data_IF_922682834694
#
_entry.id   IF_922682834694
#
_cell.length_a   1.000
_cell.length_b   1.000
_cell.length_c   1.000
_cell.angle_alpha   90.00
_cell.angle_beta   90.00
_cell.angle_gamma   90.00
#
_symmetry.space_group_name_H-M   'P 1'
#
loop_
_entity.id
_entity.type
_entity.pdbx_description
1 polymer ?
#
# COMPACT_ATOMS: atom_id res chain seq x y z
N UNK A 1 -60.84 16.22 -6.33
CA UNK A 1 -60.33 15.62 -5.21
C UNK A 1 -60.22 14.16 -5.70
N UNK A 2 -58.76 13.96 -6.11
CA UNK A 2 -58.32 12.67 -6.38
C UNK A 2 -56.95 12.17 -5.30
N UNK A 3 -57.28 11.09 -4.49
CA UNK A 3 -56.40 10.86 -3.23
C UNK A 3 -55.53 9.75 -3.99
N UNK A 4 -54.17 10.12 -4.17
CA UNK A 4 -53.55 9.31 -4.35
C UNK A 4 -52.86 8.26 -3.69
N UNK A 5 -52.64 7.25 -3.86
CA UNK A 5 -52.36 5.95 -3.08
C UNK A 5 -50.98 6.07 -2.49
N UNK A 6 -50.73 6.02 -1.08
CA UNK A 6 -49.52 6.26 -0.14
C UNK A 6 -48.51 4.55 -1.36
N UNK A 7 -47.22 5.01 -1.77
CA UNK A 7 -46.35 4.01 -2.05
C UNK A 7 -45.40 4.47 -0.89
N UNK A 8 -45.38 2.68 -0.18
CA UNK A 8 -45.28 2.10 0.67
C UNK A 8 -43.78 2.27 0.30
N UNK A 9 -42.53 2.58 0.02
CA UNK A 9 -41.43 3.03 -0.15
C UNK A 9 -40.25 1.64 1.08
N UNK A 10 -40.42 0.43 0.60
CA UNK A 10 -39.07 -0.47 1.01
C UNK A 10 -38.35 0.32 1.97
N UNK A 11 -39.24 0.51 3.56
CA UNK A 11 -38.54 0.45 4.71
C UNK A 11 -38.34 -0.79 5.57
N UNK A 12 -38.09 -1.81 5.31
CA UNK A 12 -38.39 -3.31 5.75
C UNK A 12 -36.87 -3.80 5.43
N UNK A 13 -36.21 -3.56 4.67
CA UNK A 13 -34.75 -3.75 4.25
C UNK A 13 -33.81 -3.65 5.05
N UNK A 14 -33.65 -2.70 5.91
CA UNK A 14 -32.17 -2.26 6.46
C UNK A 14 -32.46 -3.11 7.78
N UNK A 15 -33.16 -4.58 8.23
CA UNK A 15 -32.39 -5.00 9.62
C UNK A 15 -31.70 -6.47 9.40
N UNK A 16 -31.14 -6.59 8.14
CA UNK A 16 -30.26 -7.64 8.09
C UNK A 16 -28.89 -7.41 6.75
N UNK A 17 -27.67 -7.20 7.60
CA UNK A 17 -26.63 -7.26 7.15
C UNK A 17 -25.54 -6.93 8.16
N UNK A 18 -25.45 -6.97 9.14
CA UNK A 18 -23.97 -7.59 9.75
C UNK A 18 -23.92 -8.91 9.47
N UNK A 19 -23.54 -8.41 8.17
CA UNK A 19 -22.67 -9.52 7.43
C UNK A 19 -21.26 -9.97 8.03
N UNK A 20 -20.93 -11.03 8.57
CA UNK A 20 -19.75 -11.69 8.43
C UNK A 20 -18.48 -11.25 8.20
N UNK A 21 -17.29 -10.70 8.57
CA UNK A 21 -16.06 -10.93 8.02
C UNK A 21 -15.97 -12.19 7.30
N UNK A 22 -16.21 -12.59 6.16
CA UNK A 22 -15.90 -13.41 6.08
C UNK A 22 -14.77 -13.09 5.24
N UNK A 23 -13.62 -14.31 4.71
CA UNK A 23 -12.65 -14.36 3.99
C UNK A 23 -12.73 -13.94 2.70
N UNK A 24 -13.00 -13.06 2.30
CA UNK A 24 -13.22 -12.51 0.66
C UNK A 24 -11.49 -12.97 -0.16
N UNK A 25 -11.68 -14.69 -0.33
CA UNK A 25 -10.57 -15.30 -1.23
C UNK A 25 -10.42 -14.19 -2.29
N UNK A 26 -9.84 -13.43 -2.47
CA UNK A 26 -9.28 -13.17 -3.70
C UNK A 26 -8.79 -13.93 -4.72
N UNK A 27 -9.59 -13.77 -5.96
CA UNK A 27 -9.33 -14.88 -6.99
C UNK A 27 -7.84 -14.27 -7.38
N UNK A 28 -6.67 -15.33 -7.93
CA UNK A 28 -5.53 -14.75 -8.19
C UNK A 28 -5.15 -13.64 -9.65
N UNK A 29 -6.85 -14.02 -10.70
CA UNK A 29 -7.12 -12.92 -11.26
C UNK A 29 -7.45 -11.33 -10.76
N UNK A 30 -8.24 -11.36 -9.94
CA UNK A 30 -8.87 -10.35 -9.12
C UNK A 30 -7.38 -9.51 -8.32
N UNK A 31 -6.46 -10.31 -8.15
CA UNK A 31 -5.34 -9.88 -7.43
C UNK A 31 -3.99 -9.20 -8.55
N UNK A 32 -4.27 -9.62 -9.53
CA UNK A 32 -3.42 -9.26 -10.61
C UNK A 32 -3.89 -7.96 -11.42
N UNK A 33 -5.21 -7.93 -11.03
CA UNK A 33 -5.66 -6.60 -11.41
C UNK A 33 -5.27 -5.12 -10.35
N UNK A 34 -5.75 -5.53 -9.32
CA UNK A 34 -5.68 -4.60 -8.31
C UNK A 34 -4.01 -4.58 -8.63
N UNK A 35 -2.72 -5.15 -8.44
CA UNK A 35 -1.44 -5.25 -8.35
C UNK A 35 -1.08 -4.39 -9.63
N UNK A 36 -1.76 -4.45 -10.96
CA UNK A 36 -1.70 -3.92 -11.84
C UNK A 36 -2.10 -1.98 -11.85
N UNK A 37 -2.90 -2.25 -11.40
CA UNK A 37 -3.35 -0.50 -10.36
C UNK A 37 -2.77 0.14 -9.81
N UNK A 38 -2.41 -1.05 -8.76
CA UNK A 38 -1.39 0.11 -7.94
C UNK A 38 0.08 0.11 -8.28
N UNK A 39 0.86 -0.67 -9.37
CA UNK A 39 1.92 -0.46 -9.73
C UNK A 39 1.79 0.80 -10.85
N UNK A 40 0.44 1.31 -11.57
CA UNK A 40 0.29 2.25 -12.24
C UNK A 40 0.15 3.61 -11.47
N UNK A 41 0.03 3.53 -10.34
CA UNK A 41 -0.16 4.49 -9.17
C UNK A 41 1.58 4.75 -8.75
N UNK A 42 2.00 3.56 -8.03
CA UNK A 42 3.21 3.57 -7.77
C UNK A 42 4.29 4.48 -9.08
N UNK A 43 4.10 4.03 -10.12
CA UNK A 43 4.80 4.98 -11.09
C UNK A 43 4.47 6.12 -11.39
N UNK A 44 3.15 6.97 -11.21
CA UNK A 44 2.67 8.44 -11.06
C UNK A 44 3.84 8.88 -10.00
N UNK A 45 3.59 8.30 -8.65
CA UNK A 45 4.03 8.73 -7.54
C UNK A 45 5.71 8.62 -7.58
N UNK A 46 6.60 7.34 -8.09
CA UNK A 46 7.56 7.73 -8.67
C UNK A 46 8.13 9.07 -9.13
N UNK A 47 7.34 9.70 -10.14
CA UNK A 47 7.48 11.18 -11.25
C UNK A 47 7.03 11.89 -10.12
N UNK A 48 6.10 11.71 -9.98
CA UNK A 48 6.14 13.19 -8.87
C UNK A 48 7.17 13.09 -7.27
N UNK A 49 7.54 12.27 -7.01
CA UNK A 49 8.64 11.85 -6.19
C UNK A 49 9.95 12.62 -6.68
N UNK A 50 10.17 12.31 -8.07
CA UNK A 50 11.59 12.42 -8.73
C UNK A 50 11.26 14.27 -9.15
N UNK A 51 10.29 14.70 -9.50
CA UNK A 51 9.83 16.34 -9.66
C UNK A 51 10.16 17.19 -8.89
N UNK A 52 9.65 16.16 -7.50
CA UNK A 52 9.72 17.19 -5.71
C UNK A 52 11.40 16.66 -5.74
N UNK A 53 12.08 15.88 -5.77
CA UNK A 53 13.58 15.53 -5.55
C UNK A 53 14.33 17.01 -6.41
N UNK A 54 13.45 17.44 -7.37
CA UNK A 54 14.28 18.50 -8.47
C UNK A 54 14.63 20.02 -8.05
N UNK A 55 13.29 20.08 -7.56
CA UNK A 55 12.84 20.95 -6.63
C UNK A 55 13.12 21.17 -5.49
N UNK A 56 13.82 20.04 -4.81
CA UNK A 56 14.40 20.75 -3.95
C UNK A 56 15.69 20.41 -3.75
N UNK A 57 16.51 19.86 -4.82
CA UNK A 57 18.00 19.86 -4.93
C UNK A 57 18.66 21.36 -5.36
N UNK A 58 17.46 21.65 -6.08
CA UNK A 58 17.71 23.26 -6.28
C UNK A 58 17.78 23.65 -5.32
N UNK A 59 16.87 23.59 -4.18
CA UNK A 59 16.97 24.07 -2.78
C UNK A 59 17.79 23.46 -2.05
N UNK A 60 18.76 22.29 -2.28
CA UNK A 60 19.83 21.54 -1.49
C UNK A 60 20.60 22.40 -1.92
N UNK A 61 21.15 22.54 -2.91
CA UNK A 61 22.30 23.53 -3.94
C UNK A 61 22.68 24.73 -3.14
N UNK A 62 21.52 25.53 -2.54
CA UNK A 62 21.67 26.67 -1.39
C UNK A 62 22.58 26.42 -0.37
N UNK A 63 22.79 24.58 -0.11
CA UNK A 63 24.23 24.28 0.95
C UNK A 63 23.78 24.62 2.33
N UNK A 64 23.32 23.70 3.23
CA UNK A 64 22.95 23.85 4.35
C UNK A 64 23.88 22.48 5.36
N UNK A 65 24.03 22.58 6.72
CA UNK A 65 25.11 21.91 7.48
C UNK A 65 24.73 20.39 8.32
N UNK A 66 25.85 19.86 8.28
CA UNK A 66 25.76 18.54 8.38
C UNK A 66 27.42 18.30 9.47
N UNK A 67 26.38 17.76 11.10
CA UNK A 67 27.62 17.34 11.80
C UNK A 67 27.83 15.99 12.22
N UNK A 68 29.20 15.73 12.22
CA UNK A 68 29.87 14.70 11.73
C UNK A 68 29.41 13.48 12.75
N UNK A 69 28.46 14.04 14.26
CA UNK A 69 28.03 12.95 15.01
C UNK A 69 26.22 12.13 14.30
N UNK A 70 26.14 13.02 13.05
CA UNK A 70 24.82 12.37 12.74
C UNK A 70 25.55 11.67 11.27
N UNK A 71 26.32 11.31 11.07
CA UNK A 71 27.13 10.89 9.83
C UNK A 71 27.15 9.16 10.30
N UNK A 72 27.74 9.57 11.63
CA UNK A 72 28.00 7.82 12.68
C UNK A 72 26.66 7.34 12.74
N UNK A 73 25.90 8.06 13.51
CA UNK A 73 23.95 7.67 13.90
C UNK A 73 23.64 7.21 12.74
N UNK A 74 23.93 7.70 11.44
CA UNK A 74 23.18 7.24 10.34
C UNK A 74 23.65 5.88 9.46
N UNK A 75 25.17 5.81 9.63
CA UNK A 75 25.84 4.75 9.38
C UNK A 75 25.37 3.49 10.50
N UNK A 76 25.34 3.63 11.61
CA UNK A 76 25.32 2.56 12.44
C UNK A 76 23.51 2.11 12.29
N UNK A 77 22.34 3.06 11.78
CA UNK A 77 21.30 2.49 11.16
C UNK A 77 21.06 2.09 10.41
N UNK A 78 21.70 2.50 9.03
CA UNK A 78 21.97 1.63 7.96
C UNK A 78 22.28 0.59 8.05
N UNK A 79 23.17 -0.07 9.06
CA UNK A 79 24.07 -1.75 8.84
C UNK A 79 22.48 -2.12 9.74
N UNK A 80 22.15 -1.85 10.85
CA UNK A 80 20.68 -2.41 11.20
C UNK A 80 19.90 -2.74 10.26
N UNK A 81 19.36 -1.70 9.48
CA UNK A 81 18.50 -1.53 8.64
C UNK A 81 18.24 -2.39 7.40
N UNK A 82 20.22 -2.59 7.29
CA UNK A 82 20.17 -3.66 5.85
C UNK A 82 19.78 -5.46 6.60
N UNK A 83 20.67 -5.38 7.60
CA UNK A 83 20.36 -6.31 8.23
C UNK A 83 19.12 -7.12 8.45
N UNK A 84 17.84 -5.98 9.07
CA UNK A 84 16.07 -6.27 8.89
C UNK A 84 15.76 -6.51 7.43
N UNK A 85 16.20 -5.97 6.45
CA UNK A 85 15.80 -6.17 5.30
C UNK A 85 15.72 -7.25 4.63
N UNK A 86 17.42 -8.04 4.94
CA UNK A 86 17.83 -8.99 4.47
C UNK A 86 17.11 -10.28 5.20
N UNK A 87 16.39 -10.43 6.38
CA UNK A 87 15.45 -11.20 7.08
C UNK A 87 13.89 -11.13 6.67
N UNK A 88 13.53 -9.78 6.16
CA UNK A 88 12.55 -9.57 5.45
C UNK A 88 12.79 -10.25 4.42
N UNK A 89 13.21 -9.98 3.51
CA UNK A 89 13.83 -10.44 2.41
C UNK A 89 13.35 -11.97 2.22
N UNK A 90 14.08 -12.59 3.28
CA UNK A 90 14.27 -13.87 3.38
C UNK A 90 13.09 -14.50 3.54
N UNK A 91 12.14 -14.15 4.60
CA UNK A 91 10.68 -14.53 5.13
C UNK A 91 9.66 -14.08 3.88
N UNK A 92 10.19 -13.58 3.02
CA UNK A 92 8.94 -13.49 1.82
C UNK A 92 9.32 -14.27 0.75
N UNK A 93 10.75 -14.73 0.48
CA UNK A 93 11.17 -15.89 -0.33
C UNK A 93 10.42 -17.16 0.01
N UNK A 94 10.31 -16.93 1.31
CA UNK A 94 9.57 -18.61 1.69
C UNK A 94 8.27 -18.44 1.69
N UNK A 95 7.62 -17.10 1.96
CA UNK A 95 6.03 -17.12 1.87
C UNK A 95 5.98 -17.41 0.48
N UNK A 96 6.86 -17.02 -0.63
CA UNK A 96 6.46 -17.04 -1.47
C UNK A 96 6.16 -18.73 -2.47
N UNK A 97 7.40 -19.10 -2.00
CA UNK A 97 7.41 -20.76 -2.30
C UNK A 97 6.42 -21.61 -1.44
N UNK A 98 5.79 -20.94 -0.40
CA UNK A 98 4.83 -22.09 0.29
C UNK A 98 3.74 -21.78 -0.59
N UNK A 99 2.74 -20.40 -1.20
CA UNK A 99 1.70 -20.38 -1.95
C UNK A 99 2.16 -21.00 -2.90
N UNK A 100 2.91 -21.69 -3.59
CA UNK A 100 3.23 -21.78 -5.06
C UNK A 100 2.83 -23.46 -4.69
N UNK A 101 3.51 -23.87 -3.03
CA UNK A 101 3.58 -25.65 -2.72
C UNK A 101 1.94 -25.89 -2.33
N UNK A 102 1.41 -25.03 -2.32
CA UNK A 102 -0.29 -25.08 -1.66
C UNK A 102 -1.00 -25.24 -3.08
N UNK A 103 -0.53 -24.23 -4.17
CA UNK A 103 -1.08 -24.76 -5.56
C UNK A 103 -1.03 -25.76 -6.54
N UNK A 104 -0.51 -27.14 -5.75
CA UNK A 104 -0.20 -28.00 -6.91
C UNK A 104 -0.98 -29.42 -5.89
#
# INVERSE_FOLDING_TARGET
>A
MAINPITFNNAIASTNKIQTVGSNSITPSEAQQNFSSFLKNAIEDVNKAQVNSDVMTEKLAKGENVELHDVMIASQKASITLQATLEVRNKVVEAYQEVMRMQV
#
